data_IF_133366652318
#
_entry.id   IF_133366652318
#
_cell.length_a   1.000
_cell.length_b   1.000
_cell.length_c   1.000
_cell.angle_alpha   90.00
_cell.angle_beta   90.00
_cell.angle_gamma   90.00
#
_symmetry.space_group_name_H-M   'P 1'
#
loop_
_entity.id
_entity.type
_entity.pdbx_description
1 polymer ?
#
# COMPACT_ATOMS: atom_id res chain seq x y z
N UNK A 1 29.95 14.16 -22.58
CA UNK A 1 28.42 13.93 -21.99
C UNK A 1 28.01 12.11 -22.53
N UNK A 2 28.46 11.12 -21.64
CA UNK A 2 27.59 9.98 -21.27
C UNK A 2 25.78 9.76 -22.58
N UNK A 3 25.58 9.32 -23.34
CA UNK A 3 24.39 8.90 -23.25
C UNK A 3 24.04 7.42 -22.51
N UNK A 4 23.44 7.25 -21.56
CA UNK A 4 23.05 5.84 -20.46
C UNK A 4 21.81 5.28 -21.58
N UNK A 5 21.86 4.75 -22.30
CA UNK A 5 20.98 4.18 -23.53
C UNK A 5 20.66 2.41 -22.87
N UNK A 6 19.33 2.35 -22.47
CA UNK A 6 18.93 1.17 -22.19
C UNK A 6 19.22 -0.12 -21.66
N UNK A 7 19.21 -0.40 -20.64
CA UNK A 7 19.17 -1.88 -20.54
C UNK A 7 18.22 -2.89 -21.31
N UNK A 8 18.58 -3.43 -22.11
CA UNK A 8 17.71 -4.22 -22.83
C UNK A 8 19.11 -5.17 -23.81
N UNK A 9 19.77 -6.37 -22.09
CA UNK A 9 21.15 -6.89 -22.96
C UNK A 9 20.34 -8.40 -23.14
N UNK A 10 20.35 -8.30 -24.93
CA UNK A 10 19.49 -9.72 -25.12
C UNK A 10 20.45 -11.17 -24.55
N UNK A 11 20.15 -12.37 -24.12
CA UNK A 11 20.84 -13.21 -24.45
C UNK A 11 21.44 -13.77 -24.95
N UNK A 12 21.56 -13.05 -26.33
CA UNK A 12 22.50 -13.18 -27.48
C UNK A 12 23.69 -12.92 -27.43
N UNK A 13 24.48 -12.79 -26.10
CA UNK A 13 26.04 -12.19 -26.14
C UNK A 13 26.89 -13.12 -26.78
N UNK A 14 26.35 -14.45 -26.40
CA UNK A 14 27.45 -15.71 -26.94
C UNK A 14 27.81 -15.80 -28.24
N UNK A 15 26.90 -15.42 -29.52
CA UNK A 15 27.24 -15.48 -30.55
C UNK A 15 27.91 -14.56 -31.65
N UNK A 16 29.48 -14.96 -31.50
CA UNK A 16 30.05 -13.72 -32.56
C UNK A 16 29.79 -13.93 -33.59
N UNK A 17 29.50 -11.94 -34.24
CA UNK A 17 28.92 -11.24 -35.00
C UNK A 17 29.45 -12.06 -36.53
N UNK A 18 30.44 -12.76 -36.51
CA UNK A 18 30.29 -13.10 -38.10
C UNK A 18 29.40 -14.86 -37.72
N UNK A 19 29.39 -15.14 -37.15
CA UNK A 19 28.19 -16.07 -37.11
C UNK A 19 27.03 -16.07 -36.55
N UNK A 20 26.54 -14.39 -36.58
CA UNK A 20 25.13 -14.13 -36.66
C UNK A 20 23.89 -14.76 -37.58
N UNK A 21 24.59 -14.53 -38.49
CA UNK A 21 23.46 -14.79 -40.12
C UNK A 21 23.30 -16.16 -39.88
N UNK A 22 24.35 -16.96 -39.64
CA UNK A 22 24.21 -18.61 -39.52
C UNK A 22 23.59 -18.81 -38.42
N UNK A 23 23.28 -18.25 -37.54
CA UNK A 23 22.87 -18.74 -36.10
C UNK A 23 21.27 -18.05 -36.72
N UNK A 24 20.92 -17.00 -36.90
CA UNK A 24 19.74 -16.75 -37.26
C UNK A 24 18.93 -17.09 -38.23
N UNK A 25 19.35 -17.80 -39.32
CA UNK A 25 19.07 -18.44 -40.36
C UNK A 25 18.67 -19.74 -39.69
N UNK A 26 19.59 -20.41 -39.02
CA UNK A 26 19.47 -21.72 -38.23
C UNK A 26 17.82 -21.71 -37.40
N UNK A 27 18.13 -20.23 -36.42
CA UNK A 27 16.94 -20.20 -35.77
C UNK A 27 15.54 -20.36 -36.06
N UNK A 28 15.19 -19.35 -37.60
CA UNK A 28 14.32 -19.28 -37.84
C UNK A 28 13.91 -20.34 -39.10
N UNK A 29 15.28 -20.90 -40.05
CA UNK A 29 14.50 -21.87 -40.58
C UNK A 29 14.59 -23.23 -39.84
N UNK A 30 15.30 -23.69 -39.11
CA UNK A 30 15.12 -25.11 -38.63
C UNK A 30 14.91 -25.06 -37.76
N UNK A 31 13.72 -23.88 -37.09
CA UNK A 31 12.57 -23.85 -36.17
C UNK A 31 13.30 -24.33 -34.42
N UNK A 32 14.32 -23.65 -34.51
CA UNK A 32 15.41 -24.22 -32.92
C UNK A 32 14.24 -23.44 -31.86
N UNK A 33 13.32 -22.09 -32.04
CA UNK A 33 12.34 -22.12 -31.04
C UNK A 33 11.61 -23.15 -31.13
N UNK A 34 11.33 -23.65 -31.71
CA UNK A 34 9.86 -25.04 -32.00
C UNK A 34 10.52 -25.73 -30.77
N UNK A 35 11.85 -26.13 -30.47
CA UNK A 35 12.18 -26.91 -29.70
C UNK A 35 12.84 -25.98 -28.26
N UNK A 36 12.61 -26.05 -27.64
CA UNK A 36 12.75 -25.14 -26.21
C UNK A 36 13.57 -26.06 -25.41
N UNK A 37 15.02 -25.76 -24.99
CA UNK A 37 15.98 -26.27 -23.71
C UNK A 37 14.91 -26.32 -22.50
N UNK A 38 14.76 -28.03 -21.90
CA UNK A 38 14.08 -27.81 -20.58
C UNK A 38 14.26 -26.52 -19.61
N UNK A 39 15.45 -26.06 -19.61
CA UNK A 39 15.62 -25.25 -18.75
C UNK A 39 15.02 -24.02 -19.56
N UNK A 40 15.05 -23.37 -20.60
CA UNK A 40 14.16 -22.37 -21.19
C UNK A 40 12.51 -22.46 -21.02
N UNK A 41 12.30 -23.83 -21.13
CA UNK A 41 10.58 -24.06 -20.54
C UNK A 41 10.63 -23.94 -18.82
N UNK A 42 11.21 -24.68 -18.22
CA UNK A 42 11.63 -23.78 -16.67
C UNK A 42 10.84 -22.86 -15.91
N UNK A 43 11.85 -21.93 -17.45
CA UNK A 43 12.14 -20.76 -16.58
C UNK A 43 10.62 -19.53 -17.23
N UNK A 44 10.27 -20.25 -18.43
CA UNK A 44 9.14 -19.81 -19.20
C UNK A 44 7.76 -20.14 -17.87
N UNK A 45 7.86 -21.11 -17.87
CA UNK A 45 6.70 -21.64 -16.68
C UNK A 45 7.20 -21.09 -15.36
N UNK A 46 8.18 -20.83 -14.51
CA UNK A 46 8.20 -20.14 -13.32
C UNK A 46 7.91 -18.28 -13.84
N UNK A 47 7.93 -17.63 -14.90
CA UNK A 47 7.28 -16.48 -14.82
C UNK A 47 6.20 -16.34 -14.70
N UNK A 48 5.10 -18.02 -15.12
CA UNK A 48 4.17 -17.63 -15.84
C UNK A 48 2.87 -18.06 -14.31
N UNK A 49 3.94 -18.82 -14.03
CA UNK A 49 3.49 -18.99 -12.38
C UNK A 49 3.48 -18.01 -11.35
N UNK A 50 4.60 -17.40 -11.76
CA UNK A 50 4.71 -15.80 -10.72
C UNK A 50 3.88 -15.21 -10.91
N UNK A 51 3.42 -14.95 -12.76
CA UNK A 51 2.02 -13.67 -12.92
C UNK A 51 0.94 -14.35 -12.37
N UNK A 52 0.56 -15.80 -12.87
CA UNK A 52 -0.64 -16.43 -12.00
C UNK A 52 -1.03 -16.11 -10.50
N UNK A 53 0.31 -16.69 -10.21
CA UNK A 53 -0.09 -16.88 -8.30
C UNK A 53 -0.47 -15.37 -7.24
N UNK A 54 1.15 -14.55 -8.07
CA UNK A 54 0.88 -12.79 -8.14
C UNK A 54 -0.15 -12.18 -7.91
N UNK A 55 -0.72 -12.39 -9.38
CA UNK A 55 -2.26 -12.15 -9.43
C UNK A 55 -3.28 -12.16 -8.35
N UNK A 56 -3.33 -13.58 -8.31
CA UNK A 56 -4.14 -14.08 -6.88
C UNK A 56 -3.72 -13.83 -5.84
N UNK A 57 -2.41 -13.84 -5.61
CA UNK A 57 -2.54 -12.89 -4.17
C UNK A 57 -2.49 -11.42 -4.00
N UNK A 58 -2.42 -10.34 -5.26
CA UNK A 58 -2.74 -9.44 -5.23
C UNK A 58 -4.62 -9.47 -5.27
N UNK A 59 -5.61 -9.87 -5.72
CA UNK A 59 -6.80 -9.93 -5.63
C UNK A 59 -7.03 -10.68 -4.33
N UNK A 60 -6.15 -11.38 -3.40
CA UNK A 60 -6.58 -11.31 -2.23
C UNK A 60 -6.48 -10.59 -0.82
N UNK A 61 -5.31 -9.74 -1.30
CA UNK A 61 -5.06 -8.53 -1.09
C UNK A 61 -6.14 -7.51 -0.98
N UNK A 62 -6.31 -7.48 -2.21
CA UNK A 62 -7.44 -6.22 -2.27
C UNK A 62 -8.55 -6.69 -1.87
N UNK A 63 -8.84 -7.84 -1.41
CA UNK A 63 -10.32 -8.55 -0.82
C UNK A 63 -10.38 -7.93 0.58
N UNK A 64 -8.86 -8.36 0.84
CA UNK A 64 -8.86 -8.04 2.63
C UNK A 64 -8.55 -6.62 2.96
N UNK A 65 -7.77 -5.66 2.10
CA UNK A 65 -8.01 -4.60 2.03
C UNK A 65 -9.54 -3.76 2.41
N UNK A 66 -10.10 -4.68 1.34
CA UNK A 66 -11.86 -3.70 1.39
C UNK A 66 -12.24 -3.98 2.62
N UNK A 67 -11.83 -5.19 3.58
CA UNK A 67 -12.17 -5.65 4.58
C UNK A 67 -11.98 -4.77 6.13
N UNK A 68 -11.55 -3.89 5.97
CA UNK A 68 -10.25 -2.80 6.73
C UNK A 68 -11.25 -1.36 7.12
N UNK A 69 -11.96 -1.20 8.37
CA UNK A 69 -12.95 0.07 8.46
C UNK A 69 -11.97 0.78 9.09
N UNK A 70 -12.15 2.28 8.99
CA UNK A 70 -11.90 3.26 9.90
C UNK A 70 -12.79 4.33 10.24
N UNK A 71 -12.78 4.53 11.02
CA UNK A 71 -14.11 5.97 11.57
C UNK A 71 -12.95 6.82 12.67
N UNK A 72 -13.79 8.42 12.59
CA UNK A 72 -13.11 9.23 13.01
C UNK A 72 -14.41 9.17 14.07
N UNK A 73 -14.37 9.02 15.44
CA UNK A 73 -15.10 9.67 16.59
C UNK A 73 -15.40 11.02 17.16
N UNK A 74 -16.24 11.03 18.34
CA UNK A 74 -15.92 12.38 19.00
C UNK A 74 -14.43 12.58 19.36
N UNK A 75 -13.85 11.27 20.21
CA UNK A 75 -12.87 11.17 21.36
C UNK A 75 -11.21 10.11 20.62
N UNK A 76 -11.41 9.73 19.44
CA UNK A 76 -10.91 9.14 19.10
C UNK A 76 -10.91 8.81 17.38
N UNK A 77 -9.90 8.41 16.90
CA UNK A 77 -9.54 7.84 15.63
C UNK A 77 -9.52 5.83 15.92
N UNK A 78 -10.34 5.56 15.42
CA UNK A 78 -10.11 3.52 15.10
C UNK A 78 -10.11 3.29 13.74
N UNK A 79 -9.14 2.00 13.48
CA UNK A 79 -9.37 0.79 12.55
C UNK A 79 -9.67 -0.15 13.01
N UNK A 80 -10.74 -1.15 12.42
CA UNK A 80 -11.08 -2.37 13.00
C UNK A 80 -10.49 -3.19 11.96
N UNK A 81 -9.99 -4.29 11.99
CA UNK A 81 -9.98 -5.51 10.98
C UNK A 81 -11.28 -6.53 11.02
N UNK A 82 -11.96 -5.99 10.15
CA UNK A 82 -12.67 -7.28 9.41
C UNK A 82 -12.76 -8.23 8.55
N UNK A 83 -11.57 -8.36 8.60
CA UNK A 83 -11.12 -8.78 7.18
C UNK A 83 -10.65 -10.74 7.93
N UNK A 84 -10.38 -11.73 7.37
CA UNK A 84 -10.17 -12.72 7.68
C UNK A 84 -8.59 -13.22 8.41
N UNK A 85 -7.12 -11.87 7.59
CA UNK A 85 -6.32 -12.04 7.83
C UNK A 85 -5.90 -10.79 8.97
N UNK A 86 -4.38 -11.06 9.74
CA UNK A 86 -3.56 -10.42 10.59
C UNK A 86 -3.09 -9.07 9.26
N UNK A 87 -3.13 -8.09 10.08
CA UNK A 87 -2.45 -6.74 9.78
C UNK A 87 -1.31 -6.80 10.45
N UNK A 88 -0.04 -6.34 9.78
CA UNK A 88 0.90 -6.65 10.29
C UNK A 88 1.77 -5.16 10.89
N UNK A 89 0.82 -4.17 10.73
CA UNK A 89 0.68 -2.68 10.92
C UNK A 89 -0.37 -1.94 10.41
N UNK A 90 -0.72 -1.06 11.19
CA UNK A 90 -1.57 0.20 11.44
C UNK A 90 -1.09 1.10 11.55
N UNK A 91 -1.31 2.44 10.94
CA UNK A 91 -0.82 3.60 11.26
C UNK A 91 -2.13 4.48 10.94
N UNK A 92 -2.49 5.28 12.36
CA UNK A 92 -3.50 6.34 11.96
C UNK A 92 -2.36 7.52 11.63
N UNK A 93 -2.66 7.82 10.08
CA UNK A 93 -1.92 9.11 9.72
C UNK A 93 -2.22 10.54 10.36
N UNK A 94 -3.61 10.75 10.14
CA UNK A 94 -4.26 12.21 10.51
C UNK A 94 -5.58 12.16 10.91
N UNK A 95 -5.91 12.85 11.52
CA UNK A 95 -7.64 13.04 11.70
C UNK A 95 -8.01 13.99 10.92
N UNK A 96 -8.80 14.35 10.13
CA UNK A 96 -9.16 15.31 9.33
C UNK A 96 -11.02 15.99 9.99
N UNK A 97 -10.83 16.88 9.99
CA UNK A 97 -12.68 17.76 9.91
C UNK A 97 -12.53 19.19 10.01
N UNK A 98 -13.53 19.63 9.58
CA UNK A 98 -13.96 20.65 8.75
C UNK A 98 -15.02 21.80 9.41
N UNK A 99 -14.36 22.78 9.36
CA UNK A 99 -14.98 24.22 10.54
C UNK A 99 -15.43 25.28 9.40
N UNK A 100 -16.41 26.03 9.26
CA UNK A 100 -17.08 26.83 8.37
C UNK A 100 -16.03 26.36 7.11
N UNK A 101 -16.15 25.31 6.57
CA UNK A 101 -15.50 25.25 5.29
C UNK A 101 -14.53 25.34 5.21
N UNK A 102 -13.21 25.59 6.41
CA UNK A 102 -11.74 25.24 6.28
C UNK A 102 -11.62 23.76 7.14
N UNK A 103 -9.90 23.18 6.98
CA UNK A 103 -9.96 21.99 7.92
C UNK A 103 -9.06 22.94 8.92
N UNK A 104 -9.40 22.34 10.20
CA UNK A 104 -9.14 22.47 11.38
C UNK A 104 -7.63 22.28 11.56
N UNK A 105 -6.43 23.21 11.63
CA UNK A 105 -5.35 23.18 12.03
C UNK A 105 -5.00 22.43 12.88
N UNK A 106 -3.76 21.84 12.92
CA UNK A 106 -2.94 21.07 13.58
C UNK A 106 -2.74 19.72 13.41
N UNK A 107 -2.56 18.99 14.62
CA UNK A 107 -2.64 17.54 14.86
C UNK A 107 -3.63 17.47 16.00
N UNK A 108 -4.60 16.90 15.95
CA UNK A 108 -5.82 16.34 16.58
C UNK A 108 -5.18 15.19 17.79
N UNK A 109 -4.34 14.68 17.79
CA UNK A 109 -4.00 14.21 18.81
C UNK A 109 -3.83 13.93 19.97
N UNK A 110 -3.97 12.99 21.27
CA UNK A 110 -3.68 13.49 22.07
C UNK A 110 -2.04 13.26 22.77
N UNK A 111 -1.76 13.78 23.87
CA UNK A 111 0.10 13.76 24.39
C UNK A 111 -0.23 12.22 24.31
N UNK A 112 1.42 11.97 23.93
CA UNK A 112 1.63 10.56 24.32
C UNK A 112 0.86 9.74 23.34
N UNK A 113 -0.11 9.97 22.43
CA UNK A 113 -1.18 8.83 21.56
C UNK A 113 -0.36 8.13 20.87
N UNK A 114 -0.70 7.04 20.83
CA UNK A 114 0.31 5.72 20.01
C UNK A 114 -0.48 5.53 18.39
N UNK A 115 0.16 6.10 17.77
CA UNK A 115 -0.42 6.55 16.18
C UNK A 115 -0.16 5.31 15.41
N UNK A 116 0.52 4.26 15.96
CA UNK A 116 1.11 3.22 15.08
C UNK A 116 0.64 1.91 15.70
N UNK A 117 0.20 0.95 15.40
CA UNK A 117 -0.47 -0.43 16.34
C UNK A 117 0.27 -1.57 15.14
N UNK A 118 1.00 -2.83 15.75
CA UNK A 118 1.27 -3.72 15.05
C UNK A 118 0.21 -5.15 15.63
N UNK A 119 0.65 -6.23 14.34
CA UNK A 119 -0.41 -7.40 14.48
C UNK A 119 -1.58 -7.29 14.96
N UNK A 120 -2.26 -6.04 14.52
CA UNK A 120 -3.79 -6.28 14.18
C UNK A 120 -4.63 -7.45 13.84
N UNK A 121 -4.99 -8.26 14.69
CA UNK A 121 -5.52 -10.12 14.32
C UNK A 121 -7.15 -9.10 13.68
N UNK A 122 -7.85 -10.78 13.36
CA UNK A 122 -9.28 -10.33 12.58
C UNK A 122 -9.83 -10.07 14.16
N UNK A 123 -11.06 -8.67 13.42
CA UNK A 123 -12.13 -8.87 14.62
C UNK A 123 -11.34 -7.88 15.48
N UNK A 124 -10.13 -7.49 15.79
CA UNK A 124 -9.78 -6.30 16.41
C UNK A 124 -9.94 -4.94 15.98
N UNK A 125 -9.46 -3.92 17.31
CA UNK A 125 -9.72 -2.36 16.87
C UNK A 125 -8.82 -1.67 17.29
N UNK A 126 -7.81 -1.08 16.48
CA UNK A 126 -7.00 -0.57 17.13
C UNK A 126 -7.78 1.21 16.97
N UNK A 127 -7.28 2.08 18.04
CA UNK A 127 -7.79 3.14 18.88
C UNK A 127 -6.72 4.14 18.88
N UNK A 128 -6.55 5.61 18.57
CA UNK A 128 -6.16 6.49 18.83
C UNK A 128 -6.65 8.15 19.55
N UNK A 129 -6.07 8.16 20.71
CA UNK A 129 -6.90 9.09 21.60
C UNK A 129 -6.71 10.21 20.79
N UNK A 130 -8.07 11.73 20.82
CA UNK A 130 -7.91 12.63 20.30
C UNK A 130 -7.39 13.47 21.66
N UNK A 131 -6.49 14.71 21.14
CA UNK A 131 -6.73 15.89 22.15
C UNK A 131 -7.84 16.38 22.29
N UNK A 132 -8.07 17.05 23.34
CA UNK A 132 -8.93 18.47 23.60
C UNK A 132 -8.10 19.63 22.80
N UNK A 133 -9.13 19.93 22.40
CA UNK A 133 -8.54 21.70 21.95
C UNK A 133 -9.35 22.24 22.58
N UNK A 134 -8.94 23.44 22.67
CA UNK A 134 -8.95 24.73 23.37
C UNK A 134 -9.36 26.36 22.28
N UNK A 135 -10.59 26.38 22.03
CA UNK A 135 -11.30 27.74 21.43
C UNK A 135 -11.89 28.25 22.01
N UNK A 136 -11.97 29.95 21.26
CA UNK A 136 -12.56 31.20 22.13
C UNK A 136 -13.21 30.81 23.32
N UNK A 137 -14.76 29.97 22.85
CA UNK A 137 -15.56 29.75 23.47
C UNK A 137 -16.22 28.30 24.20
N UNK A 138 -14.93 27.36 23.89
CA UNK A 138 -15.47 26.02 23.45
C UNK A 138 -14.07 24.79 23.99
N UNK A 139 -14.53 24.17 25.12
CA UNK A 139 -12.76 23.19 25.39
C UNK A 139 -13.84 21.64 24.67
N UNK A 140 -13.72 21.33 23.63
CA UNK A 140 -13.93 19.68 23.38
C UNK A 140 -12.69 18.94 22.07
N UNK A 141 -13.39 18.16 21.89
CA UNK A 141 -12.64 17.22 20.42
C UNK A 141 -12.13 18.02 19.07
N UNK A 142 -13.79 18.40 18.69
CA UNK A 142 -13.98 19.42 17.67
C UNK A 142 -15.25 20.14 17.99
N UNK A 143 -15.25 21.73 17.23
CA UNK A 143 -15.86 22.22 17.36
C UNK A 143 -17.60 21.21 16.99
N UNK A 144 -18.88 22.03 17.85
CA UNK A 144 -20.15 21.56 17.87
C UNK A 144 -20.71 21.23 16.29
N UNK A 145 -20.00 22.54 15.19
CA UNK A 145 -20.40 22.10 13.93
C UNK A 145 -19.33 21.18 13.06
N UNK A 146 -18.38 21.13 13.45
CA UNK A 146 -17.77 19.99 13.11
C UNK A 146 -17.82 19.15 11.73
N UNK A 147 -17.35 19.02 10.85
CA UNK A 147 -18.53 18.08 9.54
C UNK A 147 -16.96 17.48 8.76
N UNK A 148 -17.37 16.39 7.80
CA UNK A 148 -15.94 15.53 7.40
C UNK A 148 -15.40 14.86 7.94
N UNK A 149 -15.45 14.50 9.64
CA UNK A 149 -15.01 13.71 9.74
C UNK A 149 -14.19 12.69 9.62
N UNK A 150 -12.89 12.68 9.04
CA UNK A 150 -12.45 11.04 8.73
C UNK A 150 -11.27 11.22 9.02
N UNK A 151 -10.56 9.91 9.66
CA UNK A 151 -9.27 9.51 9.75
C UNK A 151 -8.88 8.86 8.45
N UNK A 152 -7.59 9.50 8.13
CA UNK A 152 -6.68 8.56 6.62
C UNK A 152 -5.93 7.93 7.46
N UNK A 153 -5.80 6.52 7.24
CA UNK A 153 -4.82 5.59 7.85
C UNK A 153 -4.23 4.94 7.00
N UNK A 154 -2.95 4.29 7.27
CA UNK A 154 -2.34 3.64 6.39
C UNK A 154 -2.05 1.77 6.83
N UNK A 155 -2.51 1.00 6.27
CA UNK A 155 -1.73 -0.86 7.09
C UNK A 155 -1.34 -1.18 6.16
N UNK A 156 -0.71 -2.43 6.96
CA UNK A 156 -0.31 -3.18 5.76
C UNK A 156 -0.41 -4.65 6.06
N UNK A 157 -0.82 -5.21 4.72
CA UNK A 157 -1.93 -6.76 5.14
C UNK A 157 -0.99 -7.47 5.06
N UNK A 158 -1.25 -8.71 4.99
CA UNK A 158 -0.67 -10.01 5.63
C UNK A 158 0.33 -10.25 4.54
N UNK A 159 0.29 -10.20 3.20
CA UNK A 159 0.98 -10.16 1.76
C UNK A 159 2.22 -9.32 1.92
N UNK A 160 2.34 -8.28 3.11
CA UNK A 160 3.68 -7.25 3.18
C UNK A 160 2.65 -5.78 2.15
N UNK A 161 1.85 -5.72 1.35
CA UNK A 161 1.37 -4.84 0.65
C UNK A 161 0.93 -3.59 1.95
N UNK A 162 1.36 -2.12 1.57
CA UNK A 162 0.75 -1.38 2.05
C UNK A 162 -0.69 -0.55 1.53
N UNK A 163 -1.68 -0.39 2.17
CA UNK A 163 -2.49 0.23 1.84
C UNK A 163 -2.96 1.81 2.43
N UNK A 164 -3.98 2.27 1.75
CA UNK A 164 -4.46 3.61 2.43
C UNK A 164 -6.06 4.07 2.35
N UNK A 165 -6.16 4.36 3.46
CA UNK A 165 -8.12 4.37 3.55
C UNK A 165 -8.15 5.89 4.00
N UNK A 166 -8.88 6.73 3.74
CA UNK A 166 -9.50 7.85 3.77
C UNK A 166 -10.97 7.96 4.10
N UNK A 167 -11.20 7.75 5.71
CA UNK A 167 -12.39 7.87 6.13
C UNK A 167 -12.91 6.59 5.53
N UNK A 168 -14.53 6.74 5.06
CA UNK A 168 -15.48 5.60 3.92
C UNK A 168 -14.54 5.28 2.56
N UNK A 169 -13.79 5.78 1.98
CA UNK A 169 -12.80 5.51 0.95
C UNK A 169 -12.81 4.20 0.61
N UNK A 170 -12.53 4.22 -0.54
CA UNK A 170 -11.98 2.76 -0.56
C UNK A 170 -10.52 2.54 -0.60
N UNK A 171 -9.89 1.43 0.07
CA UNK A 171 -8.63 1.20 -0.02
C UNK A 171 -7.82 1.51 -1.43
N UNK A 172 -6.56 2.71 -1.17
CA UNK A 172 -5.75 2.29 -2.38
C UNK A 172 -4.12 2.10 -1.90
N UNK A 173 -3.67 0.99 -3.23
CA UNK A 173 -2.53 0.71 -2.54
C UNK A 173 -1.33 1.82 -2.73
N UNK A 174 -0.69 1.30 -1.51
CA UNK A 174 0.78 2.42 -2.03
C UNK A 174 2.20 2.12 -2.03
N UNK A 175 2.77 2.24 -3.45
CA UNK A 175 3.87 1.50 -3.71
C UNK A 175 4.80 2.19 -3.49
N UNK A 176 4.95 3.62 -3.21
CA UNK A 176 6.30 3.90 -2.18
C UNK A 176 5.85 3.78 -0.26
N UNK A 177 5.55 3.20 -0.14
CA UNK A 177 4.83 2.38 1.59
C UNK A 177 4.71 3.89 2.33
N UNK A 178 4.24 3.70 3.25
CA UNK A 178 3.40 4.38 4.36
C UNK A 178 4.61 6.05 4.42
N UNK A 179 3.37 6.92 4.89
CA UNK A 179 3.81 7.78 5.29
C UNK A 179 3.89 7.88 7.26
N UNK A 180 4.30 8.94 7.88
CA UNK A 180 4.41 9.25 8.97
C UNK A 180 3.02 9.34 9.61
N UNK A 181 2.61 8.97 10.70
CA UNK A 181 1.38 10.11 11.26
C UNK A 181 2.30 11.61 11.51
N UNK A 182 0.77 12.42 11.49
CA UNK A 182 1.01 13.61 11.63
C UNK A 182 2.04 13.64 13.09
N UNK A 183 2.40 15.12 13.45
CA UNK A 183 3.44 15.41 14.68
C UNK A 183 2.41 15.32 15.90
N UNK A 184 3.20 14.76 16.99
CA UNK A 184 1.98 15.50 18.20
C UNK A 184 1.94 16.75 18.51
N UNK A 185 1.43 16.91 18.92
CA UNK A 185 1.20 18.10 20.19
C UNK A 185 2.87 18.23 20.83
N UNK A 186 3.71 19.08 20.95
CA UNK A 186 4.19 19.28 21.96
C UNK A 186 4.12 19.77 23.34
#
# INVERSE_FOLDING_TARGET
>A
MRRAGVLGESWVRQVSNAKKSTWSRRVFEEGWYAKPTSELRAFCESIRAFFKDGVADYDRAVAQALRVNSELAESEASVTNASDQILTEVRVIRATAMYAGKPIPGSLWAEGAATTGTDLAPGDTFTVKLGKMVWVEHEGFFPREATELAPTVHFRDAAGLWWERDGQALPTRLLNGPSQPDPRPE
#
